data_IF_717889224934
#
_entry.id   IF_717889224934
#
_cell.length_a   1.000
_cell.length_b   1.000
_cell.length_c   1.000
_cell.angle_alpha   90.00
_cell.angle_beta   90.00
_cell.angle_gamma   90.00
#
_symmetry.space_group_name_H-M   'P 1'
#
loop_
_entity.id
_entity.type
_entity.pdbx_description
1 polymer ?
#
# COMPACT_ATOMS: atom_id res chain seq x y z
N UNK A 1 19.90 -31.12 -80.95
CA UNK A 1 18.38 -31.78 -81.48
C UNK A 1 18.74 -32.82 -80.06
N UNK A 2 17.28 -32.48 -79.61
CA UNK A 2 16.88 -33.34 -78.73
C UNK A 2 17.49 -34.09 -77.52
N UNK A 3 17.21 -34.59 -76.03
CA UNK A 3 15.72 -33.63 -75.71
C UNK A 3 16.33 -33.82 -73.96
N UNK A 4 14.87 -33.19 -73.58
CA UNK A 4 14.87 -33.21 -71.98
C UNK A 4 14.81 -34.73 -71.24
N UNK A 5 14.42 -34.69 -69.90
CA UNK A 5 13.99 -34.91 -69.04
C UNK A 5 13.99 -35.17 -67.48
N UNK A 6 14.22 -34.47 -66.55
CA UNK A 6 13.44 -34.64 -65.22
C UNK A 6 14.03 -35.72 -64.30
N UNK A 7 14.20 -35.35 -62.89
CA UNK A 7 13.95 -35.46 -61.67
C UNK A 7 14.72 -36.79 -60.74
N UNK A 8 15.09 -36.82 -59.79
CA UNK A 8 14.88 -37.56 -58.55
C UNK A 8 14.95 -36.45 -57.05
N UNK A 9 14.35 -36.84 -56.37
CA UNK A 9 14.14 -36.08 -55.19
C UNK A 9 15.14 -36.96 -53.98
N UNK A 10 15.97 -35.77 -53.38
CA UNK A 10 16.32 -36.58 -51.55
C UNK A 10 15.73 -35.59 -50.77
N UNK A 11 14.68 -36.59 -49.83
CA UNK A 11 14.46 -35.80 -48.76
C UNK A 11 14.97 -36.15 -47.87
N UNK A 12 15.02 -34.95 -46.46
CA UNK A 12 15.31 -35.20 -45.53
C UNK A 12 14.96 -34.79 -44.11
N UNK A 13 14.25 -35.27 -43.05
CA UNK A 13 13.09 -35.21 -42.10
C UNK A 13 14.36 -34.24 -41.29
N UNK A 14 13.74 -33.77 -40.65
CA UNK A 14 13.65 -32.49 -39.40
C UNK A 14 12.71 -33.23 -38.30
N UNK A 15 12.77 -33.33 -36.99
CA UNK A 15 11.56 -33.50 -36.06
C UNK A 15 11.50 -32.45 -35.32
N UNK A 16 10.04 -32.52 -34.84
CA UNK A 16 9.40 -31.01 -34.53
C UNK A 16 9.66 -31.29 -33.03
N UNK A 17 10.49 -30.68 -32.01
CA UNK A 17 10.00 -30.39 -30.30
C UNK A 17 9.23 -30.01 -30.08
N UNK A 18 8.27 -30.74 -29.52
CA UNK A 18 7.30 -29.71 -28.51
C UNK A 18 8.15 -29.39 -27.01
N UNK A 19 7.14 -28.02 -26.84
CA UNK A 19 8.10 -27.49 -25.04
C UNK A 19 6.84 -27.07 -24.51
N UNK A 20 6.43 -27.85 -24.04
CA UNK A 20 5.50 -27.83 -22.22
C UNK A 20 5.48 -26.84 -21.81
N UNK A 21 4.13 -26.48 -21.44
CA UNK A 21 3.63 -25.26 -20.47
C UNK A 21 3.47 -25.69 -19.04
N UNK A 22 4.48 -24.68 -18.43
CA UNK A 22 3.47 -24.40 -16.95
C UNK A 22 4.10 -23.50 -15.88
N UNK A 23 3.64 -22.71 -14.85
CA UNK A 23 2.67 -21.85 -14.80
C UNK A 23 3.20 -20.60 -14.18
N UNK A 24 2.59 -19.02 -14.54
CA UNK A 24 3.08 -18.13 -13.80
C UNK A 24 2.04 -18.25 -12.34
N UNK A 25 3.13 -17.40 -11.42
CA UNK A 25 2.75 -17.42 -9.98
C UNK A 25 2.55 -15.50 -9.91
N UNK A 26 1.28 -15.85 -9.01
CA UNK A 26 0.47 -14.78 -8.96
C UNK A 26 1.38 -13.08 -7.65
N UNK A 27 1.02 -12.12 -8.29
CA UNK A 27 1.66 -10.59 -7.53
C UNK A 27 0.36 -9.89 -7.17
N UNK A 28 0.71 -10.03 -5.63
CA UNK A 28 0.11 -9.01 -4.93
C UNK A 28 -0.75 -7.41 -4.76
N UNK A 29 -1.68 -7.44 -4.21
CA UNK A 29 -2.26 -5.67 -4.46
C UNK A 29 -1.87 -5.45 -3.00
N UNK A 30 -2.13 -3.57 -2.89
CA UNK A 30 -2.35 -2.77 -2.12
C UNK A 30 -2.19 -1.19 -2.86
N UNK A 31 -2.55 0.01 -2.16
CA UNK A 31 -3.78 0.21 -1.82
C UNK A 31 -4.19 1.63 -2.01
N UNK A 32 -6.12 1.67 -1.71
CA UNK A 32 -6.30 2.99 -2.14
C UNK A 32 -6.30 4.15 -0.88
N UNK A 33 -6.42 5.60 -1.23
CA UNK A 33 -6.51 6.69 -1.01
C UNK A 33 -7.81 7.71 -0.78
N UNK A 34 -8.39 7.73 -0.27
CA UNK A 34 -9.69 8.94 0.33
C UNK A 34 -10.88 9.54 -0.52
N UNK A 35 -11.68 9.49 -0.08
CA UNK A 35 -12.91 10.14 0.88
C UNK A 35 -12.53 12.13 1.03
N UNK A 36 -14.49 12.04 0.80
CA UNK A 36 -14.40 13.45 0.70
C UNK A 36 -16.24 13.17 0.34
N UNK A 37 -16.95 14.12 0.62
CA UNK A 37 -17.61 15.26 1.89
C UNK A 37 -19.03 15.42 1.85
N UNK A 38 -19.38 16.22 3.37
CA UNK A 38 -20.87 16.06 3.18
C UNK A 38 -21.00 17.79 2.95
N UNK A 39 -22.30 17.72 2.37
CA UNK A 39 -23.18 19.39 3.09
C UNK A 39 -24.66 19.50 2.22
N UNK A 40 -25.51 20.24 2.02
CA UNK A 40 -26.89 19.96 3.22
C UNK A 40 -28.13 20.38 2.53
N UNK A 41 -29.10 20.12 3.38
CA UNK A 41 -30.07 20.49 3.53
C UNK A 41 -31.61 20.21 2.49
N UNK A 42 -32.98 20.04 3.05
CA UNK A 42 -34.17 20.52 3.07
C UNK A 42 -35.19 20.40 4.24
N UNK A 43 -35.59 21.25 4.87
CA UNK A 43 -36.54 21.07 5.98
C UNK A 43 -38.09 20.95 5.53
N UNK A 44 -39.07 20.51 6.37
CA UNK A 44 -40.78 21.05 5.67
C UNK A 44 -41.72 19.17 6.45
N UNK A 45 -42.58 19.76 6.72
CA UNK A 45 -43.04 19.79 7.87
C UNK A 45 -44.01 19.02 8.75
N UNK A 46 -43.92 19.29 10.14
CA UNK A 46 -44.52 18.78 11.38
C UNK A 46 -46.43 18.91 11.11
N UNK A 47 -47.40 17.59 11.79
CA UNK A 47 -48.61 18.46 11.96
C UNK A 47 -48.59 17.29 13.25
N UNK A 48 -49.48 17.92 14.27
CA UNK A 48 -49.27 17.73 15.78
C UNK A 48 -50.66 17.30 16.33
N UNK A 49 -51.35 16.73 17.39
CA UNK A 49 -51.90 15.63 17.64
C UNK A 49 -52.90 15.59 17.84
N UNK A 50 -53.80 14.45 18.45
CA UNK A 50 -54.93 14.02 19.05
C UNK A 50 -55.05 12.50 19.38
N UNK A 51 -55.55 12.15 20.23
CA UNK A 51 -55.95 12.44 21.67
C UNK A 51 -56.26 11.10 22.36
N UNK A 52 -56.01 11.13 23.71
CA UNK A 52 -56.19 10.07 25.00
C UNK A 52 -57.05 8.71 24.35
N UNK A 53 -56.67 7.54 24.84
CA UNK A 53 -57.38 6.46 25.80
C UNK A 53 -56.73 6.00 26.85
N UNK A 54 -57.08 5.82 28.07
CA UNK A 54 -56.40 5.44 29.33
C UNK A 54 -56.55 4.07 29.28
N UNK A 55 -55.72 3.29 30.05
CA UNK A 55 -55.46 1.62 30.64
C UNK A 55 -55.81 1.99 31.63
N UNK A 56 -56.87 0.28 31.84
CA UNK A 56 -57.66 -0.37 32.65
C UNK A 56 -56.68 -1.36 33.91
N UNK A 57 -56.32 -0.87 34.67
CA UNK A 57 -56.39 -1.59 36.01
C UNK A 57 -56.64 -3.34 36.10
N UNK A 58 -55.49 -3.62 37.01
CA UNK A 58 -55.52 -4.07 38.17
C UNK A 58 -54.10 -4.57 39.21
N UNK A 59 -53.89 -3.92 40.39
CA UNK A 59 -53.15 -4.19 41.57
C UNK A 59 -53.45 -5.41 42.17
N UNK A 60 -52.88 -6.39 42.55
CA UNK A 60 -52.87 -7.03 43.91
C UNK A 60 -51.82 -7.55 44.43
N UNK A 61 -51.32 -6.95 45.75
CA UNK A 61 -51.10 -7.46 46.84
C UNK A 61 -49.57 -7.74 46.39
N UNK A 62 -48.52 -7.18 47.75
CA UNK A 62 -47.52 -7.00 48.45
C UNK A 62 -47.15 -8.43 49.65
N UNK A 63 -46.14 -9.35 49.69
CA UNK A 63 -45.33 -9.84 50.90
C UNK A 63 -43.92 -9.15 50.68
N UNK A 64 -43.27 -9.11 52.05
CA UNK A 64 -42.45 -8.67 52.26
C UNK A 64 -41.43 -9.66 52.86
N UNK A 65 -39.89 -9.59 53.12
CA UNK A 65 -39.35 -9.29 53.88
C UNK A 65 -38.35 -10.56 53.68
N UNK A 66 -37.08 -10.10 53.93
CA UNK A 66 -36.09 -10.16 54.88
C UNK A 66 -34.73 -9.61 54.21
N UNK A 67 -34.09 -8.23 55.40
CA UNK A 67 -33.17 -7.44 55.23
C UNK A 67 -32.25 -8.36 56.31
N UNK A 68 -30.84 -8.34 55.88
CA UNK A 68 -29.27 -8.52 56.39
C UNK A 68 -28.68 -9.48 57.20
N UNK A 69 -27.57 -9.89 56.80
CA UNK A 69 -26.52 -10.17 57.28
C UNK A 69 -24.87 -9.68 56.56
N UNK A 70 -24.28 -8.33 57.30
CA UNK A 70 -22.95 -8.48 57.05
C UNK A 70 -21.91 -8.69 57.92
N UNK A 71 -21.32 -9.76 57.34
CA UNK A 71 -19.70 -10.13 58.19
C UNK A 71 -18.76 -10.43 56.88
N UNK A 72 -17.49 -10.43 56.86
CA UNK A 72 -16.78 -9.52 58.07
C UNK A 72 -15.15 -9.97 57.08
N UNK A 73 -14.38 -8.58 57.61
CA UNK A 73 -12.98 -8.90 57.36
C UNK A 73 -12.10 -8.58 56.09
N UNK A 74 -11.68 -7.26 56.72
CA UNK A 74 -10.00 -7.37 55.24
C UNK A 74 -9.11 -8.04 55.93
N UNK A 75 -8.00 -8.02 54.79
CA UNK A 75 -7.04 -8.77 54.95
C UNK A 75 -5.93 -7.70 54.68
N UNK A 76 -4.82 -7.72 55.42
CA UNK A 76 -3.70 -6.66 55.59
C UNK A 76 -2.94 -6.64 53.94
N UNK A 77 -2.28 -5.50 53.93
CA UNK A 77 -1.58 -4.93 52.32
C UNK A 77 -0.27 -6.07 52.58
N UNK A 78 -0.38 -7.10 50.94
CA UNK A 78 0.57 -7.78 50.54
C UNK A 78 1.65 -6.63 49.45
N UNK A 79 2.87 -6.05 50.21
CA UNK A 79 3.71 -5.52 49.85
C UNK A 79 3.82 -5.36 47.88
N UNK A 80 3.87 -4.12 48.33
CA UNK A 80 3.94 -4.05 46.18
C UNK A 80 5.21 -4.32 45.69
N UNK A 81 4.69 -5.59 45.10
CA UNK A 81 5.43 -5.75 43.91
C UNK A 81 5.66 -5.16 42.88
N UNK A 82 6.44 -4.38 42.73
CA UNK A 82 6.66 -3.30 41.33
C UNK A 82 5.88 -3.95 40.37
N UNK A 83 5.32 -3.27 39.32
CA UNK A 83 4.32 -3.46 38.11
C UNK A 83 5.46 -4.12 36.94
N UNK A 84 6.04 -5.57 37.32
CA UNK A 84 6.12 -6.62 36.30
C UNK A 84 5.47 -6.78 35.46
N UNK A 85 5.80 -6.18 33.88
CA UNK A 85 4.91 -6.80 32.85
C UNK A 85 4.63 -8.01 32.80
N UNK A 86 3.41 -8.73 32.85
CA UNK A 86 2.89 -9.86 32.77
C UNK A 86 2.85 -10.39 31.20
N UNK A 87 2.66 -11.23 30.97
CA UNK A 87 1.96 -11.36 29.30
C UNK A 87 0.11 -10.99 29.84
N UNK A 88 -0.81 -10.91 30.45
CA UNK A 88 -1.67 -10.55 30.39
C UNK A 88 -2.01 -9.37 30.43
N UNK A 89 -0.57 -8.25 31.34
CA UNK A 89 -1.15 -7.12 30.81
C UNK A 89 -0.81 -6.09 29.64
N UNK A 90 -0.47 -7.11 28.60
CA UNK A 90 -0.48 -6.12 27.19
C UNK A 90 -1.49 -6.35 26.57
N UNK A 91 -1.70 -5.10 25.88
CA UNK A 91 -3.11 -4.39 25.61
C UNK A 91 -2.60 -4.53 23.83
N UNK A 92 -3.46 -4.16 22.71
CA UNK A 92 -2.67 -3.24 21.77
C UNK A 92 -3.21 -1.92 21.57
N UNK A 93 -2.35 -1.07 20.99
CA UNK A 93 -2.70 0.65 21.32
C UNK A 93 -4.10 0.63 21.35
N UNK A 94 -4.78 1.52 21.61
CA UNK A 94 -6.24 2.04 20.97
C UNK A 94 -5.83 1.92 19.40
N UNK A 95 -7.02 1.40 19.27
CA UNK A 95 -7.57 1.58 17.77
C UNK A 95 -6.57 0.96 17.00
N UNK A 96 -5.53 -0.01 17.56
CA UNK A 96 -4.54 -0.76 16.60
C UNK A 96 -5.43 -1.77 15.88
N UNK A 97 -6.54 -2.62 16.24
CA UNK A 97 -7.33 -3.53 16.33
C UNK A 97 -8.78 -3.08 16.04
N UNK A 98 -9.12 -3.00 14.60
CA UNK A 98 -11.03 -2.94 14.78
C UNK A 98 -11.57 -4.09 14.18
N UNK A 99 -12.57 -4.41 14.61
CA UNK A 99 -13.55 -5.09 14.22
C UNK A 99 -13.67 -5.32 13.15
N UNK A 100 -13.84 -6.56 12.46
CA UNK A 100 -14.44 -6.96 11.12
C UNK A 100 -15.65 -7.07 11.05
N UNK A 101 -16.52 -6.00 10.21
CA UNK A 101 -17.85 -6.59 9.87
C UNK A 101 -17.75 -7.88 9.21
N UNK A 102 -18.87 -8.78 9.93
CA UNK A 102 -19.51 -10.04 9.92
C UNK A 102 -20.31 -9.50 8.29
N UNK A 103 -20.42 -10.02 7.43
CA UNK A 103 -21.71 -9.86 6.17
C UNK A 103 -22.50 -11.01 6.12
N UNK A 104 -23.95 -10.42 6.16
CA UNK A 104 -24.94 -12.11 6.05
C UNK A 104 -24.69 -12.62 7.40
N UNK A 105 -24.72 -11.79 8.39
CA UNK A 105 -24.80 -12.32 10.22
C UNK A 105 -26.15 -11.20 10.59
N UNK A 106 -27.48 -11.63 10.24
CA UNK A 106 -28.10 -10.72 10.82
C UNK A 106 -28.95 -9.03 10.59
N UNK A 107 -29.41 -8.61 10.58
CA UNK A 107 -30.56 -7.61 10.26
C UNK A 107 -30.01 -6.12 10.26
N UNK A 108 -29.11 -6.45 12.18
CA UNK A 108 -28.25 -5.02 12.89
C UNK A 108 -27.13 -4.99 11.82
N UNK A 109 -26.61 -5.91 11.09
CA UNK A 109 -25.09 -5.91 10.43
C UNK A 109 -25.40 -5.67 9.04
N UNK A 110 -24.79 -5.91 7.91
CA UNK A 110 -25.32 -5.63 6.57
C UNK A 110 -25.54 -7.69 5.99
N UNK A 111 -27.05 -7.74 6.60
CA UNK A 111 -27.95 -8.78 6.66
C UNK A 111 -28.07 -9.47 5.19
N UNK A 112 -29.54 -9.15 5.17
CA UNK A 112 -30.03 -10.15 3.71
C UNK A 112 -28.98 -10.31 2.44
N UNK A 113 -28.91 -8.86 1.92
CA UNK A 113 -28.05 -8.74 0.73
C UNK A 113 -26.67 -8.75 0.86
N UNK A 114 -25.94 -8.55 2.06
CA UNK A 114 -24.45 -8.30 2.21
C UNK A 114 -23.62 -7.38 1.39
N UNK A 115 -24.64 -6.06 1.54
CA UNK A 115 -23.96 -5.06 0.43
C UNK A 115 -24.31 -4.75 -0.81
N UNK A 116 -24.70 -6.12 -1.31
CA UNK A 116 -24.48 -6.26 -3.02
C UNK A 116 -26.24 -6.15 -3.44
N UNK A 117 -27.24 -5.17 -3.12
CA UNK A 117 -28.13 -4.90 -3.55
C UNK A 117 -29.02 -6.21 -3.50
N UNK A 118 -30.32 -5.78 -4.53
CA UNK A 118 -31.03 -7.18 -4.48
C UNK A 118 -30.80 -7.98 -5.84
N UNK A 119 -30.70 -7.64 -7.35
CA UNK A 119 -30.95 -8.46 -8.52
C UNK A 119 -29.99 -7.59 -9.22
N UNK A 120 -29.41 -8.16 -10.59
CA UNK A 120 -28.55 -8.50 -11.58
C UNK A 120 -26.81 -8.80 -11.12
N UNK A 121 -25.76 -8.62 -12.10
CA UNK A 121 -24.94 -9.11 -12.52
C UNK A 121 -23.66 -9.08 -11.10
N UNK A 122 -24.08 -7.69 -10.68
CA UNK A 122 -23.32 -7.55 -8.70
C UNK A 122 -24.01 -8.13 -7.79
N UNK A 123 -24.80 -8.83 -8.10
CA UNK A 123 -25.43 -9.45 -6.66
C UNK A 123 -25.22 -10.36 -6.56
N UNK A 124 -25.16 -11.58 -7.72
CA UNK A 124 -24.73 -12.64 -8.48
C UNK A 124 -23.23 -13.06 -8.31
N UNK A 125 -22.46 -12.09 -9.11
CA UNK A 125 -21.20 -12.28 -9.59
C UNK A 125 -20.12 -10.60 -9.57
N UNK A 126 -19.16 -10.75 -9.73
CA UNK A 126 -18.04 -9.94 -10.08
C UNK A 126 -18.18 -9.28 -11.35
N UNK A 127 -18.21 -8.00 -11.95
CA UNK A 127 -18.01 -7.20 -13.19
C UNK A 127 -16.66 -7.22 -13.62
N UNK A 128 -15.67 -7.49 -14.50
CA UNK A 128 -14.16 -7.20 -14.51
C UNK A 128 -13.91 -5.83 -14.56
N UNK A 129 -12.72 -5.31 -14.23
CA UNK A 129 -13.02 -3.82 -13.70
C UNK A 129 -12.41 -2.91 -15.23
N UNK A 130 -12.11 -3.65 -16.38
CA UNK A 130 -11.80 -3.07 -17.38
C UNK A 130 -13.46 -2.96 -18.27
N UNK A 131 -14.23 -3.60 -18.18
CA UNK A 131 -15.65 -3.72 -19.01
C UNK A 131 -16.29 -2.60 -18.61
N UNK A 132 -16.90 -1.76 -19.74
CA UNK A 132 -17.14 -0.63 -19.88
C UNK A 132 -18.99 -0.68 -20.13
N UNK A 133 -19.68 -1.52 -20.06
CA UNK A 133 -21.15 -2.18 -20.19
C UNK A 133 -21.75 -2.10 -21.90
N UNK A 134 -20.29 -2.53 -22.63
CA UNK A 134 -20.30 -2.94 -24.34
C UNK A 134 -19.91 -1.91 -25.14
N UNK A 135 -19.65 -0.63 -24.30
CA UNK A 135 -18.45 0.42 -25.13
C UNK A 135 -17.45 -0.03 -25.58
N UNK A 136 -16.80 0.43 -26.13
CA UNK A 136 -14.16 0.20 -26.63
C UNK A 136 -14.49 0.39 -24.85
N UNK A 137 -13.85 -0.25 -24.27
CA UNK A 137 -12.81 0.18 -23.12
C UNK A 137 -11.84 1.23 -23.15
N UNK A 138 -11.53 2.30 -22.33
CA UNK A 138 -10.69 3.48 -22.85
C UNK A 138 -9.16 2.95 -22.98
N UNK A 139 -9.13 1.87 -22.21
CA UNK A 139 -7.34 1.26 -22.43
C UNK A 139 -7.41 0.66 -24.14
N UNK A 140 -7.99 0.84 -24.83
CA UNK A 140 -8.05 0.10 -25.98
C UNK A 140 -8.74 1.70 -26.97
N UNK A 141 -9.21 2.12 -26.71
CA UNK A 141 -9.87 3.95 -27.17
C UNK A 141 -8.40 4.81 -27.73
N UNK A 142 -7.46 4.56 -26.15
CA UNK A 142 -6.09 5.40 -26.28
C UNK A 142 -4.46 4.99 -27.10
N UNK A 143 -4.58 5.50 -27.74
CA UNK A 143 -3.46 5.32 -28.63
C UNK A 143 -2.17 4.37 -27.59
N UNK A 144 -1.43 3.32 -27.33
CA UNK A 144 0.15 3.01 -27.02
C UNK A 144 0.85 4.26 -26.71
N UNK A 145 1.57 4.28 -25.23
CA UNK A 145 2.68 5.27 -25.16
C UNK A 145 3.41 4.74 -26.54
N UNK A 146 4.63 6.32 -26.87
CA UNK A 146 5.75 5.66 -28.05
C UNK A 146 6.25 4.98 -27.46
N UNK A 147 7.43 4.82 -28.39
CA UNK A 147 9.00 4.17 -28.53
C UNK A 147 8.51 2.81 -27.66
N UNK A 148 10.10 2.13 -27.20
CA UNK A 148 10.41 0.97 -26.18
C UNK A 148 10.86 1.12 -24.76
N UNK A 149 10.71 0.40 -24.16
CA UNK A 149 12.14 0.12 -23.08
C UNK A 149 13.46 -0.87 -23.48
N UNK A 150 14.27 0.16 -23.59
CA UNK A 150 15.78 -0.34 -23.77
C UNK A 150 16.36 -1.17 -22.51
N UNK A 151 16.42 -2.56 -22.44
CA UNK A 151 16.78 -3.05 -21.71
C UNK A 151 18.15 -3.29 -21.31
N UNK A 152 19.04 -2.59 -22.03
CA UNK A 152 20.65 -1.94 -21.77
C UNK A 152 20.94 -0.33 -21.12
N UNK A 153 19.52 -0.18 -20.87
CA UNK A 153 20.03 1.58 -20.46
C UNK A 153 20.44 1.04 -19.08
N UNK A 154 21.52 2.16 -18.98
CA UNK A 154 22.52 2.01 -17.31
C UNK A 154 21.65 3.01 -16.31
N UNK A 155 20.31 2.48 -15.17
CA UNK A 155 20.11 3.53 -14.65
C UNK A 155 20.85 3.39 -13.56
N UNK A 156 20.98 5.11 -13.18
CA UNK A 156 21.74 5.87 -11.82
C UNK A 156 21.22 5.86 -10.83
N UNK A 157 21.72 5.97 -9.63
CA UNK A 157 20.93 6.66 -8.64
C UNK A 157 21.78 7.93 -8.18
N UNK A 158 21.08 8.87 -8.37
CA UNK A 158 21.58 10.52 -8.36
C UNK A 158 21.74 11.04 -6.42
N UNK A 159 22.56 11.48 -6.56
CA UNK A 159 23.26 12.02 -5.22
C UNK A 159 23.39 13.56 -5.91
N UNK A 160 22.90 14.88 -4.81
CA UNK A 160 23.01 16.10 -5.06
C UNK A 160 24.41 16.82 -3.80
N UNK A 161 24.24 17.39 -4.34
CA UNK A 161 25.17 18.50 -3.48
C UNK A 161 24.82 18.89 -2.29
N UNK A 162 23.84 18.93 -2.10
CA UNK A 162 23.06 19.81 -0.72
C UNK A 162 23.33 18.38 0.24
N UNK A 163 22.87 16.86 -0.47
CA UNK A 163 22.88 15.99 0.39
C UNK A 163 24.49 15.89 0.83
N UNK A 164 25.07 15.88 0.09
CA UNK A 164 26.83 15.46 0.56
C UNK A 164 27.15 16.54 1.45
N UNK A 165 26.65 17.90 1.24
CA UNK A 165 26.55 18.85 2.38
C UNK A 165 26.63 18.34 4.28
N UNK A 166 24.92 18.27 3.65
CA UNK A 166 25.18 17.88 5.28
C UNK A 166 25.33 16.14 5.33
N UNK A 167 25.74 15.10 4.76
CA UNK A 167 27.02 13.94 5.70
C UNK A 167 27.93 14.13 5.22
N UNK A 168 28.91 15.08 4.69
CA UNK A 168 29.84 15.55 4.97
C UNK A 168 30.07 16.61 5.37
N UNK A 169 30.00 17.24 6.91
CA UNK A 169 30.17 18.40 7.21
C UNK A 169 31.69 19.06 7.51
N UNK A 170 32.34 17.99 8.00
CA UNK A 170 34.18 18.30 7.62
C UNK A 170 34.54 17.63 6.79
N UNK A 171 33.92 17.41 5.21
CA UNK A 171 34.74 16.97 4.10
C UNK A 171 34.96 15.91 4.32
N UNK A 172 35.93 15.43 3.40
CA UNK A 172 36.22 14.53 3.22
C UNK A 172 36.44 13.49 1.87
N UNK A 173 36.57 12.42 1.97
CA UNK A 173 36.03 11.15 0.41
C UNK A 173 34.89 10.71 0.36
N UNK A 174 34.40 10.62 -0.39
CA UNK A 174 33.02 10.21 -0.89
C UNK A 174 33.43 9.05 -1.67
N UNK A 175 33.12 8.18 -0.94
CA UNK A 175 33.18 6.41 -2.08
C UNK A 175 31.98 6.30 -2.12
N UNK A 176 31.99 5.10 -2.92
CA UNK A 176 29.80 4.53 -3.46
C UNK A 176 29.58 3.95 -1.98
N UNK A 177 30.74 3.49 -1.53
CA UNK A 177 30.85 2.79 0.02
C UNK A 177 30.56 3.19 1.01
N UNK A 178 30.94 4.52 1.09
CA UNK A 178 30.89 5.40 2.11
C UNK A 178 29.36 6.05 2.25
N UNK A 179 28.92 6.25 0.96
CA UNK A 179 27.25 6.85 0.42
C UNK A 179 26.61 5.30 0.76
N UNK A 180 26.73 4.04 0.25
CA UNK A 180 25.86 3.47 0.96
C UNK A 180 26.10 2.90 2.70
N UNK A 181 27.17 3.32 3.40
CA UNK A 181 26.95 3.53 4.71
C UNK A 181 26.23 4.41 5.62
N UNK A 182 26.18 5.95 4.99
CA UNK A 182 25.50 6.86 5.38
C UNK A 182 24.19 6.73 5.56
N UNK A 183 23.45 5.81 4.23
CA UNK A 183 22.46 5.56 3.24
C UNK A 183 21.88 6.77 2.61
N UNK A 184 22.76 6.93 2.01
CA UNK A 184 22.79 8.07 0.27
C UNK A 184 22.14 7.10 -0.46
N UNK A 185 22.83 6.36 -0.59
CA UNK A 185 22.37 5.41 -1.74
C UNK A 185 22.25 3.74 -1.54
N UNK A 186 21.32 3.25 -2.50
CA UNK A 186 21.64 1.43 -2.27
C UNK A 186 22.85 0.98 -2.56
N UNK A 187 23.04 -0.29 -1.81
CA UNK A 187 23.96 -0.75 -2.63
C UNK A 187 23.65 -1.54 -4.00
N UNK A 188 24.67 -2.01 -4.54
CA UNK A 188 25.15 -2.64 -5.93
C UNK A 188 24.00 -1.69 -7.36
N UNK A 189 23.99 -0.46 -7.10
CA UNK A 189 23.61 0.39 -7.89
C UNK A 189 24.72 1.26 -8.26
N UNK A 190 24.79 1.88 -9.62
CA UNK A 190 25.90 2.82 -9.83
C UNK A 190 25.09 4.06 -9.84
N UNK A 191 26.29 5.35 -9.44
CA UNK A 191 25.77 6.61 -9.05
C UNK A 191 26.02 7.35 -9.60
N UNK A 192 25.36 8.44 -9.88
CA UNK A 192 25.71 10.00 -9.92
C UNK A 192 25.68 11.21 -9.39
N UNK A 193 26.72 11.81 -9.20
CA UNK A 193 26.43 13.21 -8.77
C UNK A 193 26.10 14.40 -9.31
N UNK A 194 24.77 15.25 -8.59
CA UNK A 194 24.43 16.06 -9.48
C UNK A 194 24.66 17.35 -8.57
N UNK A 195 24.65 18.39 -9.83
CA UNK A 195 25.30 19.86 -8.59
C UNK A 195 23.61 20.44 -8.19
N UNK A 196 22.63 19.82 -7.96
CA UNK A 196 22.03 21.21 -7.14
C UNK A 196 22.28 21.31 -6.03
N UNK A 197 22.48 22.24 -5.28
CA UNK A 197 22.37 23.22 -4.28
C UNK A 197 24.14 23.54 -4.36
N UNK A 198 25.04 24.38 -2.80
CA UNK A 198 26.08 24.64 -3.28
C UNK A 198 27.02 23.75 -1.97
N UNK A 199 28.01 24.21 -2.14
CA UNK A 199 29.17 22.97 -1.69
C UNK A 199 30.54 24.00 -0.91
N UNK A 200 30.71 24.30 0.27
CA UNK A 200 31.45 25.11 1.62
C UNK A 200 32.51 24.08 1.42
N UNK A 201 32.52 23.03 1.42
CA UNK A 201 33.35 21.81 1.77
C UNK A 201 34.06 21.05 0.52
N UNK A 202 35.35 20.89 0.91
CA UNK A 202 36.39 20.21 0.58
C UNK A 202 35.92 18.47 0.27
N UNK A 203 35.44 17.96 -0.57
CA UNK A 203 35.41 17.13 -1.06
C UNK A 203 36.05 16.20 -2.40
N UNK A 204 36.49 15.40 -1.95
CA UNK A 204 37.42 13.78 -2.81
C UNK A 204 35.93 13.13 -3.37
N UNK A 205 35.43 13.14 -4.49
CA UNK A 205 34.36 12.41 -4.77
C UNK A 205 35.15 11.25 -5.90
N UNK A 206 34.91 10.10 -5.51
CA UNK A 206 34.66 8.55 -6.02
C UNK A 206 33.48 8.41 -6.77
N UNK A 207 32.64 8.26 -7.82
CA UNK A 207 31.61 7.97 -8.39
C UNK A 207 31.73 7.14 -9.49
N UNK A 208 30.77 6.67 -10.36
CA UNK A 208 30.97 6.17 -11.33
C UNK A 208 30.49 7.59 -12.40
N UNK A 209 29.47 8.36 -11.89
CA UNK A 209 29.66 9.89 -13.08
C UNK A 209 29.39 11.08 -12.45
N UNK A 210 29.93 12.31 -12.64
CA UNK A 210 29.20 13.14 -12.20
C UNK A 210 28.99 13.93 -13.23
N UNK A 211 27.67 14.68 -12.69
CA UNK A 211 26.98 15.69 -13.72
C UNK A 211 28.16 16.98 -14.20
N UNK A 212 28.94 18.06 -15.47
CA UNK A 212 29.41 18.60 -15.30
C UNK A 212 29.40 20.59 -14.43
N UNK A 213 27.63 20.25 -14.10
CA UNK A 213 27.39 21.64 -13.12
C UNK A 213 28.13 21.26 -11.66
N UNK A 214 28.15 19.93 -11.32
CA UNK A 214 28.21 19.27 -9.82
C UNK A 214 30.41 19.45 -10.05
N UNK A 215 30.12 19.65 -11.27
CA UNK A 215 32.09 18.56 -11.62
C UNK A 215 32.58 20.35 -11.36
N UNK A 216 31.94 21.57 -11.71
CA UNK A 216 32.13 23.16 -11.49
C UNK A 216 32.06 23.55 -9.84
N UNK A 217 31.48 23.26 -9.33
CA UNK A 217 31.21 23.59 -8.05
C UNK A 217 32.12 22.80 -6.96
N UNK A 218 32.63 21.36 -7.37
CA UNK A 218 33.08 20.72 -6.39
C UNK A 218 34.51 21.20 -6.60
N UNK A 219 35.16 22.02 -8.01
CA UNK A 219 36.13 21.96 -7.83
C UNK A 219 36.03 23.32 -7.80
N UNK A 220 35.31 24.03 -7.68
CA UNK A 220 35.50 25.49 -7.11
C UNK A 220 35.35 25.64 -5.61
N UNK A 221 34.73 24.50 -5.09
CA UNK A 221 35.25 24.22 -3.67
C UNK A 221 36.53 24.38 -3.13
N UNK A 222 37.46 23.67 -4.08
CA UNK A 222 38.57 23.02 -3.76
C UNK A 222 38.73 21.66 -3.48
N UNK A 223 37.56 20.76 -4.14
CA UNK A 223 37.82 19.15 -3.92
C UNK A 223 38.03 18.74 -5.14
N UNK A 224 38.18 17.41 -5.50
CA UNK A 224 39.10 16.42 -6.71
C UNK A 224 37.66 15.52 -6.91
N UNK A 225 37.99 15.03 -8.41
CA UNK A 225 37.26 14.40 -8.64
C UNK A 225 37.77 12.98 -9.02
N UNK A 226 37.79 11.64 -8.84
CA UNK A 226 38.08 10.44 -9.18
C UNK A 226 37.17 9.96 -9.78
#
# INVERSE_FOLDING_TARGET
MADEKEAVKKTADKPATAKKAAPKAAAAKAPAKAAAAKAPAKAAAAKAPAKAAEPKTAAATKAPAKAAAPKKAAAEPAETREHVLKVHHLRPAPGAKKAKQRVGRGEGSKGKTAGRGTKGTKARYKVRIGFEGGQMPLHMRTPKLRGFKNPFRVEYQVVNLERLAELYPKGGDVTVADLVAKGAVRDNEKVKVLGNGDIAVKLTVAVDKVSGSAEQKIVAAGGSIK
#
